data_IF_796268798877
#
_entry.id   IF_796268798877
#
_cell.length_a   1.000
_cell.length_b   1.000
_cell.length_c   1.000
_cell.angle_alpha   90.00
_cell.angle_beta   90.00
_cell.angle_gamma   90.00
#
_symmetry.space_group_name_H-M   'P 1'
#
loop_
_entity.id
_entity.type
_entity.pdbx_description
1 polymer ?
#
# COMPACT_ATOMS: atom_id res chain seq x y z
N UNK A 1 -5.09 12.55 23.17
CA UNK A 1 -6.30 11.62 23.11
C UNK A 1 -5.84 11.04 21.42
N UNK A 2 -5.32 10.00 20.69
CA UNK A 2 -4.95 10.01 19.96
C UNK A 2 -5.85 9.75 19.05
N UNK A 3 -6.03 10.46 17.80
CA UNK A 3 -6.57 10.51 16.75
C UNK A 3 -6.66 9.05 16.24
N UNK A 4 -7.42 8.49 16.70
CA UNK A 4 -7.45 7.03 15.67
C UNK A 4 -7.47 7.58 14.13
N UNK A 5 -6.42 7.09 13.63
CA UNK A 5 -6.04 7.39 12.67
C UNK A 5 -6.98 6.28 11.14
N UNK A 6 -8.39 6.29 11.15
CA UNK A 6 -8.97 4.96 10.79
C UNK A 6 -8.93 4.97 9.16
N UNK A 7 -8.46 6.12 8.78
CA UNK A 7 -8.03 5.88 7.18
C UNK A 7 -6.56 4.98 6.81
N UNK A 8 -5.44 5.44 7.92
CA UNK A 8 -4.53 4.63 7.95
C UNK A 8 -5.08 2.78 8.46
N UNK A 9 -5.71 2.64 8.94
CA UNK A 9 -5.75 1.07 9.73
C UNK A 9 -6.77 0.71 8.35
N UNK A 10 -7.86 1.64 7.79
CA UNK A 10 -8.20 0.53 6.50
C UNK A 10 -7.12 0.81 6.11
N UNK A 11 -6.38 1.84 5.12
CA UNK A 11 -5.13 0.56 4.41
C UNK A 11 -4.36 -0.01 4.39
N UNK A 12 -4.28 -0.11 5.81
CA UNK A 12 -2.89 -1.21 6.24
C UNK A 12 -3.70 -2.65 6.26
N UNK A 13 -4.82 -2.63 6.79
CA UNK A 13 -5.87 -3.85 6.64
C UNK A 13 -6.09 -3.86 5.21
N UNK A 14 -6.91 -3.21 4.63
CA UNK A 14 -6.80 -3.60 3.24
C UNK A 14 -5.51 -4.13 1.91
N UNK A 15 -4.60 -3.35 1.85
CA UNK A 15 -3.20 -3.85 1.69
C UNK A 15 -2.73 -5.43 2.39
N UNK A 16 -3.06 -5.52 3.50
CA UNK A 16 -2.65 -7.22 3.80
C UNK A 16 -3.53 -8.24 3.68
N UNK A 17 -5.26 -7.66 3.10
CA UNK A 17 -6.60 -8.56 2.20
C UNK A 17 -5.91 -8.92 1.30
N UNK A 18 -5.06 -7.90 0.09
CA UNK A 18 -4.75 -7.93 -1.43
C UNK A 18 -4.12 -8.54 -1.14
N UNK A 19 -2.99 -9.04 -0.35
CA UNK A 19 -1.82 -9.59 -0.26
C UNK A 19 -1.81 -11.18 0.12
N UNK A 20 -2.77 -10.74 0.90
CA UNK A 20 -3.60 -12.92 1.09
C UNK A 20 -4.10 -13.33 -0.24
N UNK A 21 -5.33 -12.21 -0.75
CA UNK A 21 -5.86 -12.94 -2.11
C UNK A 21 -4.81 -13.43 -2.88
N UNK A 22 -3.32 -12.45 -3.30
CA UNK A 22 -2.54 -12.98 -3.77
C UNK A 22 -2.46 -14.60 -3.56
N UNK A 23 -2.06 -14.62 -2.05
CA UNK A 23 -1.94 -15.99 -1.57
C UNK A 23 -1.04 -15.92 -0.43
N UNK A 24 -0.92 -16.55 0.85
CA UNK A 24 -0.35 -16.00 2.18
C UNK A 24 1.30 -16.14 2.10
N UNK A 25 2.08 -16.33 1.18
CA UNK A 25 3.45 -16.52 1.01
C UNK A 25 3.86 -15.26 0.36
N UNK A 26 2.83 -14.51 -0.12
CA UNK A 26 3.26 -12.77 -0.47
C UNK A 26 2.75 -12.12 1.01
N UNK A 27 2.35 -12.00 1.56
CA UNK A 27 2.12 -11.46 2.52
C UNK A 27 3.42 -11.48 3.62
N UNK A 28 4.05 -13.07 3.43
CA UNK A 28 4.82 -12.95 4.11
C UNK A 28 6.23 -12.92 3.80
N UNK A 29 6.33 -12.86 2.42
CA UNK A 29 7.74 -12.38 1.90
C UNK A 29 7.77 -10.59 1.58
N UNK A 30 6.59 -10.15 1.29
CA UNK A 30 6.71 -8.63 1.62
C UNK A 30 7.09 -8.19 2.78
N UNK A 31 6.48 -8.88 4.42
CA UNK A 31 6.75 -8.25 5.34
C UNK A 31 8.44 -8.59 5.97
N UNK A 32 8.42 -9.69 5.34
CA UNK A 32 10.14 -10.07 5.74
C UNK A 32 10.88 -9.20 4.99
N UNK A 33 10.57 -9.19 3.68
CA UNK A 33 11.71 -7.52 3.07
C UNK A 33 11.36 -6.62 3.31
N UNK A 34 10.39 -5.92 3.89
CA UNK A 34 10.24 -4.34 4.36
C UNK A 34 10.83 -4.60 5.94
N UNK A 35 10.29 -5.18 6.76
CA UNK A 35 11.32 -5.58 8.25
C UNK A 35 12.83 -5.66 8.02
N UNK A 36 13.22 -6.34 6.73
CA UNK A 36 15.02 -6.18 6.82
C UNK A 36 15.57 -4.84 5.94
N UNK A 37 14.71 -4.25 5.11
CA UNK A 37 15.45 -3.47 4.68
C UNK A 37 14.81 -2.15 5.02
N UNK A 38 13.94 -1.98 5.56
CA UNK A 38 13.26 -0.61 6.18
C UNK A 38 12.95 -0.60 7.91
N UNK A 39 12.55 -1.62 8.15
CA UNK A 39 12.51 -1.87 9.70
C UNK A 39 11.61 -1.76 9.95
N UNK A 40 10.46 -1.96 9.10
CA UNK A 40 9.23 -2.16 9.47
C UNK A 40 8.25 -3.01 8.33
N UNK A 41 6.97 -3.00 8.63
CA UNK A 41 5.93 -3.99 7.74
C UNK A 41 5.02 -3.22 7.19
N UNK A 42 4.16 -4.18 6.48
CA UNK A 42 2.93 -3.38 5.81
C UNK A 42 2.35 -2.52 6.72
N UNK A 43 3.14 -2.17 7.81
CA UNK A 43 2.49 -0.63 8.16
C UNK A 43 2.67 0.47 7.70
N UNK A 44 4.09 0.03 6.41
CA UNK A 44 4.11 1.29 5.79
C UNK A 44 3.61 2.15 4.63
N UNK A 45 2.77 1.16 4.25
CA UNK A 45 1.58 1.52 3.33
C UNK A 45 0.51 2.70 3.79
N UNK A 46 0.64 2.95 4.99
CA UNK A 46 -0.14 4.05 5.81
C UNK A 46 0.42 5.07 6.37
N UNK A 47 2.08 4.59 6.05
CA UNK A 47 2.84 5.69 6.34
C UNK A 47 3.22 6.15 5.86
N UNK A 48 4.02 6.14 4.73
CA UNK A 48 4.56 6.31 3.68
C UNK A 48 3.50 5.47 2.38
N UNK A 49 3.18 6.04 1.47
CA UNK A 49 2.60 5.16 0.67
C UNK A 49 3.64 4.88 -0.74
N UNK A 50 4.37 6.19 -0.89
CA UNK A 50 5.27 6.38 -2.21
C UNK A 50 6.30 5.10 -1.64
N UNK A 51 6.79 4.89 0.21
CA UNK A 51 8.20 4.20 -0.11
C UNK A 51 7.54 2.62 -0.29
N UNK A 52 6.44 2.19 0.20
CA UNK A 52 5.61 1.29 -0.25
C UNK A 52 5.10 1.29 -1.47
N UNK A 53 5.17 1.76 -2.20
CA UNK A 53 5.17 1.66 -3.84
C UNK A 53 6.61 1.15 -3.97
N UNK A 54 7.23 1.57 -4.06
CA UNK A 54 8.82 1.83 -4.53
C UNK A 54 9.36 0.40 -3.81
N UNK A 55 9.35 0.16 -2.54
CA UNK A 55 9.48 -1.07 -2.41
C UNK A 55 8.96 -2.69 -2.82
N UNK A 56 7.43 -2.15 -3.56
CA UNK A 56 6.93 -3.42 -4.26
C UNK A 56 7.73 -3.48 -5.55
N UNK A 57 8.37 -2.06 -6.34
CA UNK A 57 8.48 -1.87 -7.58
C UNK A 57 10.19 -3.10 -7.79
N UNK A 58 10.80 -2.64 -6.23
CA UNK A 58 11.99 -3.13 -6.42
C UNK A 58 12.03 -4.78 -6.38
N UNK A 59 10.91 -5.59 -5.22
CA UNK A 59 10.40 -6.86 -5.54
C UNK A 59 9.70 -7.80 -6.96
N UNK A 60 8.85 -6.92 -7.35
CA UNK A 60 8.19 -7.26 -8.64
C UNK A 60 7.88 -6.65 -9.74
N UNK A 61 8.85 -5.42 -9.58
CA UNK A 61 8.99 -4.65 -11.13
C UNK A 61 7.92 -3.65 -11.19
N UNK A 62 7.66 -2.74 -11.64
CA UNK A 62 6.75 -1.19 -11.63
C UNK A 62 5.49 -1.44 -11.88
N UNK A 63 5.24 -2.55 -12.60
CA UNK A 63 3.95 -3.13 -13.47
C UNK A 63 3.10 -3.96 -12.07
N UNK A 64 3.58 -4.82 -11.56
CA UNK A 64 2.79 -5.37 -10.62
C UNK A 64 2.70 -4.34 -9.20
N UNK A 65 3.73 -3.69 -9.50
CA UNK A 65 3.39 -2.42 -7.91
C UNK A 65 2.16 -1.82 -8.48
N UNK A 66 2.65 -0.95 -9.43
CA UNK A 66 1.59 -0.04 -10.11
C UNK A 66 0.15 -0.88 -10.09
N UNK A 67 -0.20 -2.05 -10.19
CA UNK A 67 -1.23 -2.80 -10.47
C UNK A 67 -1.99 -2.89 -8.88
N UNK A 68 -0.86 -3.12 -7.60
CA UNK A 68 -1.38 -3.67 -6.39
C UNK A 68 -1.70 -2.10 -6.25
N UNK A 69 -0.92 -0.60 -6.43
CA UNK A 69 -1.71 -0.02 -6.01
C UNK A 69 -3.02 0.89 -6.54
N UNK A 70 -3.25 0.04 -7.76
CA UNK A 70 -4.64 0.06 -8.33
C UNK A 70 -5.77 -0.27 -7.73
N UNK A 71 -5.62 -1.71 -7.49
CA UNK A 71 -6.13 -2.93 -7.00
C UNK A 71 -6.68 -2.33 -5.27
N UNK A 72 -5.39 -1.51 -4.39
CA UNK A 72 -5.81 -0.83 -2.94
C UNK A 72 -6.57 0.71 -2.97
N UNK A 73 -6.16 1.59 -4.14
CA UNK A 73 -7.14 2.52 -4.44
C UNK A 73 -8.74 2.47 -4.72
N UNK A 74 -8.79 0.96 -5.17
CA UNK A 74 -10.22 0.83 -6.08
C UNK A 74 -10.97 -0.09 -4.75
N UNK A 75 -10.61 -1.10 -4.06
CA UNK A 75 -10.93 -1.53 -2.53
C UNK A 75 -11.68 -0.26 -1.53
N UNK A 76 -10.90 0.51 -1.57
CA UNK A 76 -10.82 1.59 -0.75
C UNK A 76 -11.94 2.75 -1.40
N UNK A 77 -12.49 2.40 -2.75
CA UNK A 77 -13.20 3.36 -3.43
C UNK A 77 -12.53 4.57 -2.75
N UNK A 78 -11.00 4.74 -3.69
CA UNK A 78 -10.41 5.91 -3.32
C UNK A 78 -11.24 6.47 -4.96
N UNK A 79 -11.42 7.71 -5.30
CA UNK A 79 -11.76 8.20 -6.60
C UNK A 79 -10.38 9.04 -7.23
N UNK A 80 -9.93 8.34 -7.69
CA UNK A 80 -8.42 9.18 -8.43
C UNK A 80 -8.88 9.02 -9.78
N UNK A 81 -8.20 10.25 -10.92
CA UNK A 81 -8.41 10.94 -12.41
C UNK A 81 -7.84 10.25 -13.07
N UNK A 82 -6.94 9.31 -12.82
CA UNK A 82 -6.31 7.99 -13.88
C UNK A 82 -6.08 6.84 -13.19
N UNK A 83 -5.08 6.17 -14.19
CA UNK A 83 -4.52 4.70 -13.69
C UNK A 83 -3.00 5.09 -13.58
N UNK A 84 -2.48 6.43 -13.90
CA UNK A 84 -1.29 6.28 -13.49
C UNK A 84 -0.97 6.75 -12.33
N UNK A 85 0.40 5.90 -12.19
CA UNK A 85 0.83 5.69 -10.60
C UNK A 85 1.19 6.91 -9.81
N UNK A 86 1.01 8.37 -10.31
CA UNK A 86 1.48 9.59 -9.77
C UNK A 86 -0.03 10.35 -9.15
N UNK A 87 -1.49 9.41 -9.97
CA UNK A 87 -2.77 10.07 -9.32
C UNK A 87 -3.23 9.12 -8.34
N UNK A 88 -2.08 8.09 -8.43
CA UNK A 88 -2.92 6.99 -7.80
C UNK A 88 -2.61 7.21 -6.00
N UNK A 89 -1.23 7.33 -5.96
CA UNK A 89 -0.51 7.88 -4.93
C UNK A 89 -1.10 9.03 -3.63
N UNK A 90 -1.19 10.12 -5.24
CA UNK A 90 -2.03 11.16 -4.67
C UNK A 90 -2.80 10.86 -4.07
N UNK A 91 -3.96 9.84 -4.42
CA UNK A 91 -5.20 9.41 -4.16
C UNK A 91 -5.42 9.25 -2.88
N UNK A 92 -4.31 8.34 -2.67
CA UNK A 92 -4.11 7.56 -1.04
C UNK A 92 -3.22 8.40 -0.18
N UNK A 93 -2.43 9.57 -0.86
CA UNK A 93 -2.12 10.18 -0.05
C UNK A 93 -3.32 10.95 1.04
N UNK A 94 -3.96 11.81 0.07
CA UNK A 94 -4.99 12.45 -0.01
C UNK A 94 -5.86 11.54 1.15
N UNK A 95 -6.39 10.22 0.98
CA UNK A 95 -7.59 9.38 1.96
C UNK A 95 -6.57 9.66 3.19
N UNK A 96 -5.08 9.13 3.35
CA UNK A 96 -4.52 9.41 4.82
C UNK A 96 -4.85 10.86 5.24
N UNK A 97 -4.88 11.72 4.72
CA UNK A 97 -5.13 13.00 5.31
C UNK A 97 -3.68 14.09 4.78
N UNK A 98 -2.60 13.33 4.21
CA UNK A 98 -1.60 14.38 3.92
C UNK A 98 -2.01 15.24 2.23
#
# INVERSE_FOLDING_TARGET
>A
MSEFNASRSMVVITARELLRKLGRHFEITISAYLESKYGTDIEMVGDDPRRFYSALEELFGEFAAKIFMYDLTRELNIPVKSTDIEDLLKGLEMYLGE
#
